data_IF_692655900757
#
_entry.id   IF_692655900757
#
_cell.length_a   1.000
_cell.length_b   1.000
_cell.length_c   1.000
_cell.angle_alpha   90.00
_cell.angle_beta   90.00
_cell.angle_gamma   90.00
#
_symmetry.space_group_name_H-M   'P 1'
#
loop_
_entity.id
_entity.type
_entity.pdbx_description
1 polymer ?
#
# COMPACT_ATOMS: atom_id res chain seq x y z
N UNK A 1 21.81 28.29 7.32
CA UNK A 1 21.17 27.11 7.59
C UNK A 1 21.36 25.80 7.18
N UNK A 2 22.14 24.60 7.25
CA UNK A 2 22.47 23.52 6.92
C UNK A 2 21.41 22.75 6.42
N UNK A 3 20.48 22.53 6.22
CA UNK A 3 19.49 21.61 5.34
C UNK A 3 20.31 20.16 6.36
N UNK A 4 19.34 19.63 7.22
CA UNK A 4 19.26 18.35 7.73
C UNK A 4 19.14 17.26 6.40
N UNK A 5 20.16 16.39 6.67
CA UNK A 5 19.84 15.52 5.89
C UNK A 5 18.95 14.89 5.81
N UNK A 6 17.98 14.17 5.05
CA UNK A 6 16.82 13.22 5.26
C UNK A 6 17.53 12.02 5.89
N UNK A 7 16.87 10.80 7.38
CA UNK A 7 16.99 10.10 6.91
C UNK A 7 15.25 9.11 7.52
N UNK A 8 15.58 8.19 6.59
CA UNK A 8 14.25 7.99 5.87
C UNK A 8 14.24 6.25 6.57
N UNK A 9 13.34 5.60 7.40
CA UNK A 9 12.99 4.73 7.17
C UNK A 9 11.71 4.02 7.02
N UNK A 10 12.07 2.48 5.78
CA UNK A 10 10.82 2.02 5.58
C UNK A 10 10.73 0.44 6.18
N UNK A 11 9.46 0.02 6.78
CA UNK A 11 9.13 -0.65 7.64
C UNK A 11 8.01 -1.56 6.33
N UNK A 12 8.59 -2.50 6.51
CA UNK A 12 7.92 -3.41 5.25
C UNK A 12 8.84 -3.13 3.88
N UNK A 13 9.67 -2.86 4.26
CA UNK A 13 11.14 -2.89 3.22
C UNK A 13 11.44 -3.81 2.68
N UNK A 14 11.17 -5.28 2.65
CA UNK A 14 11.00 -6.65 2.39
C UNK A 14 10.18 -6.64 1.17
N UNK A 15 8.83 -6.23 1.57
CA UNK A 15 7.86 -6.24 0.69
C UNK A 15 7.77 -5.71 -0.64
N UNK A 16 6.87 -5.60 -1.79
CA UNK A 16 6.75 -5.06 -3.01
C UNK A 16 6.69 -3.50 -3.07
N UNK A 17 5.80 -3.29 -2.50
CA UNK A 17 5.98 -1.88 -2.23
C UNK A 17 6.98 -0.91 -1.58
N UNK A 18 7.85 -1.17 -1.08
CA UNK A 18 8.87 -1.56 0.03
C UNK A 18 10.16 -1.30 -1.24
N UNK A 19 10.18 -2.03 -1.72
CA UNK A 19 11.31 -2.01 -2.71
C UNK A 19 11.55 -1.41 -3.84
N UNK A 20 9.86 -0.88 -4.47
CA UNK A 20 9.69 -0.45 -5.73
C UNK A 20 9.62 1.30 -4.98
N UNK A 21 9.53 1.31 -3.82
CA UNK A 21 9.59 3.16 -2.94
C UNK A 21 11.25 2.87 -2.93
N UNK A 22 12.08 2.60 -2.12
CA UNK A 22 13.24 2.67 -1.83
C UNK A 22 14.21 2.67 -3.18
N UNK A 23 13.96 2.08 -4.33
CA UNK A 23 14.22 2.46 -6.18
C UNK A 23 14.07 3.91 -6.43
N UNK A 24 12.57 4.37 -6.12
CA UNK A 24 12.40 5.59 -6.40
C UNK A 24 13.21 6.65 -5.52
N UNK A 25 13.18 6.53 -4.13
CA UNK A 25 13.35 7.39 -3.51
C UNK A 25 15.23 7.70 -3.44
N UNK A 26 15.80 6.29 -3.97
CA UNK A 26 17.22 7.13 -4.18
C UNK A 26 17.68 7.61 -5.52
N UNK A 27 16.64 7.99 -6.44
CA UNK A 27 16.34 8.86 -7.53
C UNK A 27 16.03 10.35 -6.58
N UNK A 28 15.22 10.21 -5.91
CA UNK A 28 14.06 11.77 -6.03
C UNK A 28 14.75 12.25 -4.57
N UNK A 29 15.46 11.64 -3.72
CA UNK A 29 15.80 12.15 -2.64
C UNK A 29 17.51 11.72 -2.77
N UNK A 30 18.24 12.17 -3.33
CA UNK A 30 20.04 11.93 -3.46
C UNK A 30 20.65 12.14 -2.51
N UNK A 31 20.34 13.00 -1.62
CA UNK A 31 20.97 13.41 0.11
C UNK A 31 20.29 12.90 0.61
N UNK A 32 19.57 11.51 1.16
CA UNK A 32 18.82 11.39 2.28
C UNK A 32 19.74 9.76 2.20
N UNK A 33 19.61 9.58 3.38
CA UNK A 33 20.03 7.94 3.92
C UNK A 33 18.74 7.44 4.28
N UNK A 34 18.65 6.02 3.97
CA UNK A 34 17.58 5.17 3.96
C UNK A 34 17.91 3.86 5.09
N UNK A 35 16.99 3.57 6.01
CA UNK A 35 16.63 2.03 6.58
C UNK A 35 15.72 1.57 5.91
N UNK A 36 15.74 -0.03 5.43
CA UNK A 36 14.99 -0.51 5.74
C UNK A 36 14.23 -1.81 6.63
N UNK A 37 13.64 -2.56 6.49
CA UNK A 37 13.06 -3.10 8.07
C UNK A 37 12.44 -4.12 7.22
N UNK A 38 12.12 -5.38 8.06
CA UNK A 38 11.58 -6.22 7.68
C UNK A 38 12.02 -7.39 8.61
N UNK A 39 10.90 -8.26 8.41
CA UNK A 39 10.77 -10.05 9.13
C UNK A 39 11.79 -10.64 9.03
N UNK A 40 12.06 -10.68 7.56
CA UNK A 40 13.48 -11.08 6.86
C UNK A 40 14.45 -9.56 6.32
N UNK A 41 15.63 -9.66 6.07
CA UNK A 41 16.55 -8.77 5.68
C UNK A 41 15.98 -8.54 4.32
N UNK A 42 15.91 -6.86 4.19
CA UNK A 42 14.98 -6.94 2.79
C UNK A 42 16.78 -6.59 1.92
N UNK A 43 16.22 -6.74 0.54
CA UNK A 43 17.31 -6.37 -0.35
C UNK A 43 17.82 -4.91 -0.50
N UNK A 44 19.14 -5.07 -0.51
CA UNK A 44 19.51 -3.17 -0.67
C UNK A 44 19.41 -3.34 -1.93
N UNK A 45 18.99 -2.06 -2.87
CA UNK A 45 19.15 -2.00 -4.83
C UNK A 45 20.54 -1.98 -5.12
N UNK A 46 21.01 -2.31 -5.92
CA UNK A 46 22.64 -2.33 -6.54
C UNK A 46 23.16 -1.19 -6.29
N UNK A 47 24.47 -1.17 -5.90
CA UNK A 47 25.09 0.33 -5.83
C UNK A 47 24.52 1.28 -4.70
N UNK A 48 23.55 1.29 -4.07
CA UNK A 48 22.85 2.16 -3.05
C UNK A 48 23.26 1.52 -1.41
N UNK A 49 24.62 0.96 -1.19
CA UNK A 49 24.87 0.25 -0.16
C UNK A 49 25.71 1.35 0.93
N UNK A 50 25.97 2.80 0.38
CA UNK A 50 26.69 4.03 0.81
C UNK A 50 25.56 4.53 1.75
N UNK A 51 24.26 4.50 1.12
CA UNK A 51 23.30 5.37 1.58
C UNK A 51 21.77 4.47 2.51
N UNK A 52 21.66 3.49 2.10
CA UNK A 52 21.03 2.15 2.56
C UNK A 52 21.38 0.91 3.67
N UNK A 53 20.85 1.03 4.50
CA UNK A 53 20.82 0.24 6.03
C UNK A 53 20.01 -0.94 5.44
N UNK A 54 20.10 -2.16 5.82
CA UNK A 54 18.92 -3.24 5.60
C UNK A 54 18.72 -3.66 7.34
N UNK A 55 18.11 -3.79 7.83
CA UNK A 55 17.25 -5.16 8.89
C UNK A 55 16.83 -5.60 9.33
N UNK A 56 17.04 -6.88 9.77
CA UNK A 56 16.12 -7.73 9.83
C UNK A 56 15.69 -7.30 11.51
N UNK A 57 14.13 -6.77 11.92
CA UNK A 57 13.06 -7.08 12.76
C UNK A 57 12.37 -7.51 13.12
N UNK A 58 11.74 -7.92 13.89
CA UNK A 58 10.51 -8.55 14.34
C UNK A 58 9.66 -7.09 15.06
N UNK A 59 9.09 -6.64 14.10
CA UNK A 59 8.13 -5.48 14.93
C UNK A 59 7.07 -5.85 15.88
N UNK A 60 6.59 -6.77 16.10
CA UNK A 60 6.00 -7.29 17.07
C UNK A 60 6.63 -7.47 18.60
N UNK A 61 7.80 -7.64 18.24
CA UNK A 61 8.57 -7.18 19.86
C UNK A 61 8.87 -5.87 20.01
N UNK A 62 8.53 -5.53 21.02
CA UNK A 62 8.96 -4.32 21.65
C UNK A 62 10.09 -3.43 21.79
N UNK A 63 11.11 -4.62 22.03
CA UNK A 63 12.57 -4.39 22.47
C UNK A 63 13.14 -3.78 20.75
N UNK A 64 12.73 -4.86 19.84
CA UNK A 64 13.54 -4.72 18.29
C UNK A 64 12.83 -3.38 17.56
N UNK A 65 11.13 -2.91 17.48
CA UNK A 65 11.15 -1.76 18.24
C UNK A 65 11.66 -0.42 18.23
N UNK A 66 12.30 -0.50 19.81
CA UNK A 66 13.50 0.24 20.47
C UNK A 66 14.70 0.60 19.91
N UNK A 67 15.20 -1.12 19.54
CA UNK A 67 16.50 -0.95 18.87
C UNK A 67 16.63 -0.57 17.60
N UNK A 68 15.26 -0.41 16.74
CA UNK A 68 15.05 -0.17 15.47
C UNK A 68 15.13 1.86 15.91
N UNK A 69 14.19 2.22 16.31
CA UNK A 69 14.20 3.52 16.52
C UNK A 69 15.30 3.97 17.60
N UNK A 70 16.81 3.88 17.85
CA UNK A 70 17.46 4.13 18.87
C UNK A 70 17.93 5.38 17.44
N UNK A 71 17.80 5.19 16.55
CA UNK A 71 18.45 6.31 15.73
C UNK A 71 16.84 6.97 14.95
N UNK A 72 17.52 8.14 15.41
CA UNK A 72 16.40 9.53 14.48
C UNK A 72 16.12 9.57 13.08
N UNK A 73 15.07 9.19 12.64
CA UNK A 73 14.04 9.35 11.70
C UNK A 73 13.54 10.57 10.93
N UNK A 74 13.54 11.14 10.16
CA UNK A 74 12.71 12.75 9.67
C UNK A 74 11.16 11.86 9.25
N UNK A 75 11.74 10.87 8.29
CA UNK A 75 10.38 10.11 7.87
C UNK A 75 10.63 8.94 8.35
N UNK A 76 9.17 8.15 8.49
CA UNK A 76 8.99 6.89 8.57
C UNK A 76 7.95 6.02 7.73
N UNK A 77 8.05 5.66 7.17
CA UNK A 77 7.16 5.09 5.87
C UNK A 77 6.96 3.41 6.80
N UNK A 78 5.16 3.33 7.06
CA UNK A 78 4.80 2.12 7.72
C UNK A 78 4.33 1.23 6.58
N UNK A 79 4.71 0.35 6.15
CA UNK A 79 4.16 -0.35 4.91
C UNK A 79 4.12 -1.95 5.33
N UNK A 80 4.61 -2.17 6.52
CA UNK A 80 4.41 -3.77 7.05
C UNK A 80 3.02 -3.60 7.35
N UNK A 81 2.37 -5.06 7.59
CA UNK A 81 1.28 -5.52 7.50
C UNK A 81 0.81 -7.33 7.06
N UNK A 82 0.15 -7.92 8.08
CA UNK A 82 -0.54 -8.64 7.48
C UNK A 82 -1.87 -8.73 6.80
N UNK A 83 -1.86 -8.98 5.13
CA UNK A 83 -2.86 -9.19 4.37
C UNK A 83 -4.35 -9.31 4.84
N UNK A 84 -5.22 -9.35 3.99
CA UNK A 84 -6.39 -9.06 4.43
C UNK A 84 -6.84 -10.47 4.45
N UNK A 85 -7.02 -11.65 3.45
CA UNK A 85 -7.23 -13.11 4.02
C UNK A 85 -6.15 -13.48 4.94
N UNK A 86 -5.06 -13.34 5.64
CA UNK A 86 -4.39 -13.91 6.53
C UNK A 86 -4.90 -13.16 7.86
N UNK A 87 -5.02 -11.92 8.00
CA UNK A 87 -5.50 -11.13 9.10
C UNK A 87 -7.26 -11.85 9.65
N UNK A 88 -8.12 -12.21 8.62
CA UNK A 88 -9.07 -12.96 9.10
C UNK A 88 -9.41 -14.09 9.08
N UNK A 89 -8.01 -15.21 8.93
CA UNK A 89 -7.54 -16.19 8.91
C UNK A 89 -7.00 -16.06 10.66
N UNK A 90 -5.77 -15.18 10.92
CA UNK A 90 -6.16 -15.52 12.07
C UNK A 90 -6.17 -13.66 13.03
N UNK A 91 -7.06 -13.02 13.18
CA UNK A 91 -7.36 -12.32 14.58
C UNK A 91 -6.03 -11.58 15.41
N UNK A 92 -6.24 -12.91 16.02
CA UNK A 92 -5.09 -12.23 17.07
C UNK A 92 -3.88 -11.59 16.71
N UNK A 93 -2.67 -12.81 15.32
CA UNK A 93 -1.95 -12.41 14.76
C UNK A 93 -2.03 -11.47 13.79
N UNK A 94 -3.30 -11.03 13.42
CA UNK A 94 -3.67 -9.59 12.74
C UNK A 94 -3.49 -8.40 13.39
N UNK A 95 -4.15 -8.29 14.94
CA UNK A 95 -4.09 -7.09 15.80
C UNK A 95 -3.16 -7.05 16.51
N UNK A 96 -1.70 -8.23 16.52
CA UNK A 96 -0.32 -8.04 16.84
C UNK A 96 0.57 -7.21 15.98
N UNK A 97 0.42 -7.80 14.48
CA UNK A 97 0.84 -7.25 13.41
C UNK A 97 0.49 -5.96 12.86
N UNK A 98 -0.93 -5.56 13.12
CA UNK A 98 -1.29 -4.47 11.98
C UNK A 98 -1.57 -3.51 13.32
N UNK A 99 -1.47 -3.36 14.63
CA UNK A 99 -2.75 -2.64 14.92
C UNK A 99 -0.81 -2.54 16.60
N UNK A 100 -0.52 -3.69 16.76
CA UNK A 100 -0.02 -3.71 18.21
C UNK A 100 1.49 -3.05 18.01
N UNK A 101 2.21 -3.73 16.47
CA UNK A 101 3.37 -2.94 15.84
C UNK A 101 3.16 -1.91 15.75
N UNK A 102 2.34 -1.60 15.29
CA UNK A 102 2.60 -0.30 14.55
C UNK A 102 2.04 0.76 15.91
N UNK A 103 1.26 0.81 16.77
CA UNK A 103 0.94 1.07 17.79
C UNK A 103 2.69 2.01 18.86
N UNK A 104 3.28 0.77 19.02
CA UNK A 104 4.54 0.47 19.71
C UNK A 104 5.77 1.45 18.68
N UNK A 105 5.40 1.12 17.56
CA UNK A 105 6.46 2.38 16.77
C UNK A 105 5.92 3.54 17.16
N UNK A 106 4.93 4.39 16.93
CA UNK A 106 4.07 5.62 17.10
C UNK A 106 4.17 5.96 18.45
N UNK A 107 4.08 4.71 19.76
CA UNK A 107 4.18 5.30 21.01
C UNK A 107 6.31 5.95 21.03
N UNK A 108 7.18 5.11 20.38
CA UNK A 108 8.50 5.47 20.71
C UNK A 108 8.74 6.66 20.17
N UNK A 109 8.18 7.48 19.12
CA UNK A 109 8.17 8.12 17.99
C UNK A 109 7.33 9.22 18.80
N UNK A 110 6.45 9.29 19.26
CA UNK A 110 5.72 10.46 20.15
C UNK A 110 6.64 10.94 21.33
N UNK A 111 7.64 9.89 21.56
CA UNK A 111 7.79 10.14 22.99
C UNK A 111 9.47 10.92 22.83
N UNK A 112 10.23 10.16 21.86
CA UNK A 112 11.56 10.18 21.83
C UNK A 112 12.04 11.42 20.73
N UNK A 113 11.03 11.10 19.71
CA UNK A 113 11.18 11.42 18.17
C UNK A 113 10.09 12.48 17.93
N UNK A 114 9.64 13.51 18.67
CA UNK A 114 8.56 14.09 18.27
C UNK A 114 9.08 14.82 17.21
N UNK A 115 7.26 15.36 16.59
CA UNK A 115 7.73 15.94 14.85
C UNK A 115 8.10 15.26 14.06
N UNK A 116 8.31 13.47 14.01
CA UNK A 116 8.82 12.89 13.24
C UNK A 116 7.45 12.43 12.28
N UNK A 117 7.65 13.05 10.61
CA UNK A 117 6.54 12.72 9.50
C UNK A 117 6.20 11.07 9.92
N UNK A 118 5.34 10.49 10.12
CA UNK A 118 4.78 8.90 9.56
C UNK A 118 3.87 8.77 8.50
N UNK A 119 4.04 8.41 7.31
CA UNK A 119 3.54 7.98 6.20
C UNK A 119 2.66 6.42 6.11
N UNK A 120 1.58 6.46 6.45
CA UNK A 120 1.26 4.81 6.77
C UNK A 120 0.23 4.56 5.78
N UNK A 121 0.47 3.65 5.10
CA UNK A 121 -0.17 2.79 4.42
C UNK A 121 -1.41 1.82 5.23
N UNK A 122 -2.82 3.23 4.61
CA UNK A 122 -4.07 2.28 5.05
C UNK A 122 -4.79 1.43 3.67
N UNK A 123 -5.88 1.55 3.54
CA UNK A 123 -6.20 0.39 2.42
C UNK A 123 -7.78 1.09 2.32
N UNK A 124 -8.41 1.09 0.98
CA UNK A 124 -9.49 1.78 1.01
C UNK A 124 -11.06 0.42 1.70
N UNK A 125 -10.43 -1.17 1.60
CA UNK A 125 -10.92 -2.02 2.73
C UNK A 125 -11.54 -1.46 4.11
N UNK A 126 -10.95 -0.42 4.56
CA UNK A 126 -11.77 0.48 5.78
C UNK A 126 -13.19 0.83 5.32
N UNK A 127 -13.64 1.01 4.06
CA UNK A 127 -15.05 1.02 3.81
C UNK A 127 -15.84 0.12 3.68
N UNK A 128 -16.73 -0.12 3.72
CA UNK A 128 -18.12 -0.83 3.47
C UNK A 128 -18.75 -0.66 2.03
N UNK A 129 -19.19 -1.86 1.46
CA UNK A 129 -20.00 -1.10 0.24
C UNK A 129 -20.99 0.08 0.08
N UNK A 130 -20.95 1.07 -0.67
CA UNK A 130 -21.25 2.10 -1.02
C UNK A 130 -21.23 2.70 -2.45
N UNK A 131 -22.26 3.45 -2.88
CA UNK A 131 -21.88 3.81 -4.66
C UNK A 131 -21.04 4.39 -4.64
N UNK A 132 -20.75 5.54 -4.19
CA UNK A 132 -19.52 6.36 -4.20
C UNK A 132 -19.13 6.91 -3.06
N UNK A 133 -17.70 6.64 -2.28
CA UNK A 133 -16.85 6.65 -1.33
C UNK A 133 -16.90 8.64 -1.37
N UNK A 134 -17.19 9.23 -0.61
CA UNK A 134 -16.65 11.09 -0.37
C UNK A 134 -15.50 10.64 1.22
N UNK A 135 -14.82 11.25 1.14
CA UNK A 135 -13.48 10.92 2.31
C UNK A 135 -14.01 11.66 3.72
N UNK A 136 -14.83 12.56 3.45
CA UNK A 136 -15.36 13.01 4.99
C UNK A 136 -17.35 13.23 4.78
N UNK A 137 -17.69 12.56 4.12
CA UNK A 137 -18.76 11.83 3.94
C UNK A 137 -19.53 10.98 4.49
N UNK A 138 -18.15 9.74 3.80
CA UNK A 138 -18.82 8.51 3.94
C UNK A 138 -17.78 8.01 5.28
N UNK A 139 -18.73 7.69 6.19
CA UNK A 139 -18.30 6.93 7.07
C UNK A 139 -17.96 5.54 7.05
N UNK A 140 -16.58 5.28 7.90
CA UNK A 140 -15.92 4.09 7.91
C UNK A 140 -16.65 2.87 8.14
N UNK A 141 -16.94 1.95 7.18
CA UNK A 141 -17.74 0.74 7.88
C UNK A 141 -16.74 -0.76 7.41
N UNK A 142 -15.56 -0.94 7.60
CA UNK A 142 -15.30 -2.42 7.46
C UNK A 142 -15.84 -3.34 7.73
N UNK A 143 -15.60 -4.36 6.84
CA UNK A 143 -16.25 -5.41 6.81
C UNK A 143 -15.19 -6.72 6.79
N UNK A 144 -14.02 -6.58 7.36
CA UNK A 144 -13.05 -7.17 7.37
C UNK A 144 -12.25 -7.06 8.99
N UNK A 145 -11.32 -8.11 9.28
CA UNK A 145 -10.35 -7.80 10.05
C UNK A 145 -9.56 -6.84 9.99
N UNK A 146 -9.01 -7.26 8.59
CA UNK A 146 -7.65 -6.35 8.33
C UNK A 146 -8.49 -5.07 7.69
N UNK A 147 -9.49 -4.61 7.41
CA UNK A 147 -10.23 -3.02 7.48
C UNK A 147 -10.65 -2.32 8.69
N UNK A 148 -10.91 -3.09 10.03
CA UNK A 148 -10.59 -3.04 10.93
C UNK A 148 -9.82 -2.09 11.60
N UNK A 149 -8.46 -3.35 11.88
CA UNK A 149 -7.11 -2.97 12.11
C UNK A 149 -6.46 -1.53 11.21
N UNK A 150 -6.45 -1.45 10.19
CA UNK A 150 -6.33 -0.35 9.59
C UNK A 150 -6.86 1.15 10.06
N UNK A 151 -8.41 0.94 10.25
CA UNK A 151 -9.24 1.64 10.87
C UNK A 151 -8.64 2.40 12.15
N UNK A 152 -8.19 1.44 13.17
CA UNK A 152 -8.09 1.69 14.20
C UNK A 152 -6.54 2.24 14.04
N UNK A 153 -5.31 1.88 13.32
CA UNK A 153 -4.70 2.60 13.46
C UNK A 153 -4.17 4.14 12.84
N UNK A 154 -5.51 4.24 11.90
CA UNK A 154 -5.77 5.72 11.39
C UNK A 154 -6.45 6.67 12.13
N UNK A 155 -6.82 6.15 13.52
CA UNK A 155 -7.08 7.17 14.69
C UNK A 155 -6.04 7.28 15.59
N UNK A 156 -5.32 6.74 15.78
CA UNK A 156 -4.34 6.66 16.64
C UNK A 156 -3.26 8.00 15.79
N UNK A 157 -3.07 7.77 14.91
CA UNK A 157 -2.45 8.47 14.05
C UNK A 157 -2.79 9.66 14.01
N UNK A 158 -4.07 9.84 13.40
CA UNK A 158 -4.69 11.20 13.64
C UNK A 158 -4.79 11.93 14.72
N UNK A 159 -5.16 11.25 15.78
CA UNK A 159 -5.04 11.82 17.66
C UNK A 159 -3.44 11.96 17.60
N UNK A 160 -2.62 11.31 17.27
CA UNK A 160 -0.88 12.01 17.64
C UNK A 160 -0.63 12.97 16.66
N UNK A 161 -1.36 13.73 15.70
CA UNK A 161 -0.85 14.37 14.47
C UNK A 161 -1.50 15.49 15.34
N UNK A 162 -3.08 15.10 15.72
CA UNK A 162 -3.56 16.66 16.14
C UNK A 162 -2.99 17.08 17.63
N UNK A 163 -2.54 16.29 18.08
CA UNK A 163 -1.63 16.62 19.48
C UNK A 163 -0.26 17.48 19.31
N UNK A 164 0.29 17.21 18.19
CA UNK A 164 1.61 18.05 18.02
C UNK A 164 2.31 16.91 17.88
N UNK A 165 2.06 15.88 18.30
CA UNK A 165 3.17 14.38 18.66
C UNK A 165 3.76 14.17 17.15
N UNK A 166 3.11 13.67 16.17
CA UNK A 166 3.41 13.07 15.26
C UNK A 166 3.36 14.12 13.79
N UNK A 167 3.81 13.85 12.86
CA UNK A 167 3.39 14.96 11.31
C UNK A 167 2.87 13.78 10.66
N UNK A 168 1.13 13.22 10.90
CA UNK A 168 1.22 11.89 9.97
C UNK A 168 0.47 12.40 8.53
N UNK A 169 0.73 11.18 7.77
CA UNK A 169 -0.40 10.57 6.60
C UNK A 169 -0.46 9.59 6.31
N UNK A 170 -1.78 9.67 6.39
CA UNK A 170 -2.71 8.29 5.84
C UNK A 170 -3.15 8.22 4.91
N UNK A 171 -2.66 7.23 4.07
CA UNK A 171 -3.39 7.40 2.38
C UNK A 171 -3.72 5.66 2.38
N UNK A 172 -4.83 5.90 1.89
CA UNK A 172 -5.83 4.73 2.02
C UNK A 172 -5.53 4.55 0.14
N UNK A 173 -5.30 3.18 0.17
CA UNK A 173 -4.36 2.37 -1.09
C UNK A 173 -5.65 2.08 -1.97
N UNK A 174 -6.01 1.87 -2.88
CA UNK A 174 -6.76 1.36 -4.19
C UNK A 174 -6.06 -0.37 -4.14
N UNK A 175 -6.97 -1.45 -4.35
CA UNK A 175 -6.25 -2.25 -5.05
C UNK A 175 -5.01 -2.19 -5.85
N UNK A 176 -4.03 -2.76 -5.60
CA UNK A 176 -2.67 -2.33 -6.89
C UNK A 176 -2.47 -3.50 -7.10
N UNK A 177 -2.69 -2.59 -8.93
CA UNK A 177 -2.55 -4.43 -9.88
C UNK A 177 -1.78 -3.29 -10.87
N UNK A 178 -0.89 -4.42 -11.92
CA UNK A 178 -0.36 -5.74 -11.36
C UNK A 178 0.64 -5.38 -10.45
N UNK A 179 0.91 -6.43 -9.93
CA UNK A 179 1.93 -6.66 -8.86
C UNK A 179 2.68 -8.26 -9.22
N UNK A 180 4.04 -7.52 -9.36
CA UNK A 180 5.35 -8.48 -9.89
C UNK A 180 4.96 -9.49 -8.25
N UNK A 181 5.72 -10.73 -8.98
CA UNK A 181 6.21 -11.50 -7.92
C UNK A 181 5.12 -12.72 -7.78
N UNK A 182 5.28 -13.47 -6.34
CA UNK A 182 4.31 -14.64 -6.23
C UNK A 182 2.60 -14.06 -5.67
N UNK A 183 2.11 -14.76 -5.82
CA UNK A 183 0.27 -14.41 -4.85
C UNK A 183 0.75 -14.34 -3.41
N UNK A 184 -0.04 -13.37 -3.17
CA UNK A 184 -0.26 -13.08 -1.96
C UNK A 184 -1.57 -13.93 -1.20
N UNK A 185 -1.49 -13.46 0.20
CA UNK A 185 -2.46 -14.32 1.14
C UNK A 185 -3.68 -12.75 0.82
N UNK A 186 -3.60 -11.78 -0.07
CA UNK A 186 -4.72 -10.57 0.22
C UNK A 186 -5.99 -11.30 -0.81
N UNK A 187 -7.23 -11.05 -0.49
CA UNK A 187 -8.08 -11.33 -1.08
C UNK A 187 -8.48 -10.41 -2.46
N UNK A 188 -7.82 -9.50 -2.58
CA UNK A 188 -7.85 -9.23 -4.40
C UNK A 188 -6.64 -9.53 -5.11
N UNK A 189 -5.92 -10.40 -4.90
CA UNK A 189 -4.79 -11.30 -4.89
C UNK A 189 -4.72 -11.63 -6.61
N UNK A 190 -6.02 -12.13 -7.03
CA UNK A 190 -6.81 -12.19 -8.42
C UNK A 190 -6.36 -11.59 -9.15
N UNK A 191 -6.82 -10.40 -8.93
CA UNK A 191 -6.58 -9.50 -9.83
C UNK A 191 -5.47 -8.95 -10.30
N UNK A 192 -4.56 -9.33 -9.73
CA UNK A 192 -2.79 -9.16 -10.40
C UNK A 192 -2.48 -10.42 -10.72
N UNK A 193 -3.01 -11.76 -10.75
CA UNK A 193 -2.70 -13.14 -10.95
C UNK A 193 -3.20 -13.02 -12.39
N UNK A 194 -4.41 -12.71 -12.78
CA UNK A 194 -5.28 -12.96 -14.02
C UNK A 194 -4.40 -12.58 -14.86
N UNK A 195 -3.12 -11.34 -15.17
CA UNK A 195 -2.64 -10.91 -15.77
C UNK A 195 -1.18 -11.25 -15.92
N UNK A 196 -0.59 -11.15 -14.31
CA UNK A 196 0.70 -11.83 -14.13
C UNK A 196 0.81 -13.20 -14.27
N UNK A 197 0.39 -14.10 -13.94
CA UNK A 197 0.47 -15.90 -14.60
C UNK A 197 0.34 -15.81 -15.31
N UNK A 198 -1.32 -14.91 -16.59
CA UNK A 198 -1.33 -15.11 -17.61
C UNK A 198 -0.59 -15.13 -18.74
N UNK A 199 0.28 -13.57 -18.62
CA UNK A 199 1.61 -13.21 -19.19
C UNK A 199 2.42 -14.39 -19.37
N UNK A 200 2.56 -14.89 -18.05
CA UNK A 200 3.78 -16.28 -18.12
C UNK A 200 3.30 -17.48 -18.86
N UNK A 201 1.92 -18.03 -19.27
CA UNK A 201 1.60 -18.60 -20.02
C UNK A 201 1.54 -19.59 -18.69
N UNK A 202 0.70 -19.20 -17.59
CA UNK A 202 0.89 -20.32 -16.18
C UNK A 202 -1.03 -19.95 -16.11
N UNK A 203 -1.38 -21.40 -15.80
CA UNK A 203 -2.80 -21.59 -15.45
C UNK A 203 -3.01 -20.67 -14.59
N UNK A 204 -4.57 -20.44 -14.25
CA UNK A 204 -4.30 -19.04 -12.73
C UNK A 204 -5.98 -19.32 -12.67
N UNK A 205 -6.69 -18.84 -11.90
CA UNK A 205 -8.12 -18.96 -11.61
C UNK A 205 -8.71 -17.57 -11.30
N UNK A 206 -9.97 -17.51 -12.21
CA UNK A 206 -10.71 -16.07 -12.04
C UNK A 206 -11.78 -16.14 -10.98
N UNK A 207 -11.65 -15.92 -9.43
CA UNK A 207 -12.64 -16.52 -8.41
C UNK A 207 -13.84 -15.98 -7.88
N UNK A 208 -14.39 -14.64 -9.47
CA UNK A 208 -15.24 -13.65 -9.07
C UNK A 208 -15.54 -13.44 -10.25
N UNK A 209 -17.19 -12.19 -10.32
CA UNK A 209 -17.94 -12.18 -11.53
C UNK A 209 -16.96 -11.57 -12.53
N UNK A 210 -16.60 -11.31 -14.04
CA UNK A 210 -16.54 -10.89 -14.73
C UNK A 210 -16.71 -9.12 -14.54
N UNK A 211 -18.45 -9.18 -13.67
CA UNK A 211 -18.95 -7.95 -14.09
C UNK A 211 -18.21 -7.15 -12.59
N UNK A 212 -17.35 -7.66 -11.38
CA UNK A 212 -17.59 -6.83 -10.25
C UNK A 212 -16.21 -5.84 -10.82
N UNK A 213 -16.40 -4.84 -10.04
CA UNK A 213 -16.24 -3.07 -10.26
C UNK A 213 -14.88 -3.47 -9.01
N UNK A 214 -13.86 -2.98 -9.33
CA UNK A 214 -12.93 -2.53 -8.48
C UNK A 214 -12.30 -1.01 -8.58
N UNK A 215 -11.90 -0.62 -7.39
CA UNK A 215 -11.19 0.42 -7.33
C UNK A 215 -9.64 -0.04 -8.26
N UNK A 216 -8.81 0.68 -8.48
CA UNK A 216 -7.64 -0.18 -8.72
C UNK A 216 -6.72 1.04 -8.72
N UNK A 217 -5.09 0.73 -9.07
CA UNK A 217 -4.11 1.91 -8.91
C UNK A 217 -2.59 0.68 -9.50
N UNK A 218 -1.71 1.31 -10.27
CA UNK A 218 -0.56 0.30 -10.83
C UNK A 218 0.11 1.10 -9.16
N UNK A 219 1.24 -0.17 -9.43
CA UNK A 219 2.37 0.16 -8.56
C UNK A 219 2.87 1.75 -8.95
N UNK A 220 3.11 2.09 -10.01
CA UNK A 220 4.13 3.12 -10.19
C UNK A 220 3.36 4.73 -10.15
N UNK A 221 2.01 4.57 -10.03
CA UNK A 221 1.12 5.63 -9.32
C UNK A 221 0.75 5.46 -7.57
N UNK A 222 0.89 4.50 -7.51
CA UNK A 222 1.26 4.63 -5.48
C UNK A 222 2.54 4.99 -5.24
N UNK A 223 3.70 4.57 -5.73
CA UNK A 223 5.01 4.77 -5.33
C UNK A 223 5.38 6.65 -5.53
N UNK A 224 4.41 6.47 -6.61
CA UNK A 224 5.01 8.56 -6.70
C UNK A 224 4.04 9.30 -6.20
N UNK A 225 2.76 8.79 -5.65
CA UNK A 225 1.81 9.09 -4.70
C UNK A 225 2.42 9.00 -3.42
N UNK A 226 2.69 8.00 -3.01
CA UNK A 226 3.77 7.95 -1.55
C UNK A 226 4.65 8.43 -1.94
N UNK A 227 5.45 8.99 -2.40
CA UNK A 227 6.49 10.52 -2.53
C UNK A 227 5.98 11.55 -2.39
N UNK A 228 5.28 11.76 -3.23
CA UNK A 228 4.32 13.34 -2.89
C UNK A 228 3.93 13.25 -1.66
N UNK A 229 3.19 12.50 -1.42
CA UNK A 229 2.76 13.05 -0.06
C UNK A 229 3.40 13.15 1.06
N UNK A 230 4.75 12.72 1.16
CA UNK A 230 5.53 13.23 1.84
C UNK A 230 6.11 14.77 2.31
N UNK A 231 6.02 14.88 0.97
CA UNK A 231 6.66 16.86 0.64
C UNK A 231 5.02 17.63 0.81
N UNK A 232 4.32 17.02 1.08
CA UNK A 232 2.89 17.81 1.50
C UNK A 232 2.77 18.26 2.78
N UNK A 233 2.82 19.99 3.22
CA UNK A 233 2.75 20.64 4.13
C UNK A 233 1.56 20.15 5.30
N UNK A 234 2.04 19.62 6.50
CA UNK A 234 1.02 19.40 7.23
C UNK A 234 -0.35 19.92 7.45
N UNK A 235 -0.05 21.39 7.36
CA UNK A 235 -1.31 22.42 7.46
C UNK A 235 -2.47 22.07 6.31
N UNK A 236 -1.79 21.69 5.41
CA UNK A 236 -2.59 21.41 4.03
C UNK A 236 -3.79 20.54 3.92
N UNK A 237 -3.34 19.47 5.21
CA UNK A 237 -4.59 18.28 5.48
C UNK A 237 -5.66 18.75 6.72
N UNK A 238 -5.27 19.85 6.58
CA UNK A 238 -6.61 20.72 7.72
C UNK A 238 -6.82 19.40 9.05
N UNK A 239 -8.03 19.52 9.46
CA UNK A 239 -8.46 18.26 10.92
C UNK A 239 -8.12 17.01 10.42
N UNK A 240 -8.00 16.97 9.04
CA UNK A 240 -7.57 14.97 8.96
C UNK A 240 -6.47 14.42 8.27
N UNK A 241 -5.28 13.88 8.36
CA UNK A 241 -4.03 13.56 7.92
C UNK A 241 -4.91 12.23 7.29
N UNK A 242 -6.11 12.05 6.67
CA UNK A 242 -6.46 10.84 6.08
C UNK A 242 -6.81 11.65 4.48
N UNK A 243 -6.19 10.43 3.55
CA UNK A 243 -6.88 10.96 1.84
C UNK A 243 -6.94 9.49 1.23
N UNK A 244 -7.87 9.23 0.15
CA UNK A 244 -8.00 8.07 -0.28
C UNK A 244 -7.12 8.75 -1.70
N UNK A 245 -6.02 7.42 -2.27
CA UNK A 245 -5.18 7.92 -3.17
C UNK A 245 -6.13 7.21 -4.10
N UNK A 246 -5.78 8.17 -5.45
CA UNK A 246 -6.15 8.83 -6.68
C UNK A 246 -6.03 7.03 -7.19
N UNK A 247 -7.13 6.69 -7.62
CA UNK A 247 -7.06 5.47 -8.46
C UNK A 247 -8.27 5.74 -9.80
N UNK A 248 -8.26 4.51 -10.47
CA UNK A 248 -9.36 4.21 -11.41
C UNK A 248 -10.26 3.05 -10.94
N UNK A 249 -11.62 3.11 -11.06
CA UNK A 249 -12.99 1.83 -11.41
C UNK A 249 -12.54 1.12 -12.59
N UNK A 250 -12.64 0.07 -12.27
CA UNK A 250 -12.75 -0.93 -14.07
C UNK A 250 -13.15 -2.42 -13.32
N UNK A 251 -14.03 -2.63 -13.95
CA UNK A 251 -14.81 -4.38 -14.22
C UNK A 251 -13.09 -5.04 -14.39
N UNK A 252 -13.95 -6.24 -13.54
CA UNK A 252 -12.70 -7.76 -14.09
C UNK A 252 -12.59 -7.92 -15.83
N UNK A 253 -13.81 -7.47 -16.10
CA UNK A 253 -13.89 -7.79 -17.56
C UNK A 253 -13.05 -6.74 -18.53
N UNK A 254 -13.37 -5.50 -17.83
CA UNK A 254 -11.40 -4.21 -18.52
C UNK A 254 -10.48 -4.98 -18.35
N UNK A 255 -10.25 -5.50 -17.27
CA UNK A 255 -8.99 -5.75 -17.15
C UNK A 255 -8.55 -7.39 -17.80
N UNK A 256 -9.63 -8.36 -18.28
CA UNK A 256 -9.63 -9.32 -19.28
C UNK A 256 -9.20 -8.85 -20.18
N UNK A 257 -9.89 -8.01 -20.96
CA UNK A 257 -9.97 -7.06 -21.62
C UNK A 257 -8.37 -7.03 -22.28
N UNK A 258 -8.01 -5.92 -21.21
CA UNK A 258 -6.67 -5.42 -21.57
C UNK A 258 -5.59 -6.29 -21.39
N UNK A 259 -5.31 -7.71 -20.80
CA UNK A 259 -5.18 -9.12 -20.66
C UNK A 259 -4.80 -9.31 -22.10
N UNK A 260 -5.90 -9.32 -23.02
CA UNK A 260 -6.25 -9.93 -24.38
C UNK A 260 -5.51 -9.14 -25.27
N UNK A 261 -5.70 -7.70 -25.19
CA UNK A 261 -5.14 -6.65 -26.34
C UNK A 261 -3.19 -6.76 -25.84
N UNK A 262 -2.84 -6.81 -24.46
CA UNK A 262 -1.41 -7.20 -24.63
C UNK A 262 -0.94 -8.82 -24.87
N UNK A 263 -1.59 -9.43 -24.19
CA UNK A 263 -1.24 -11.25 -24.08
C UNK A 263 -1.38 -11.89 -25.67
N UNK A 264 -3.05 -11.52 -26.27
CA UNK A 264 -3.76 -12.04 -27.30
C UNK A 264 -4.16 -13.35 -26.29
N UNK A 265 -4.99 -13.85 -27.11
CA UNK A 265 -5.97 -15.24 -26.61
C UNK A 265 -5.24 -16.06 -25.99
N UNK A 266 -3.83 -16.24 -26.53
CA UNK A 266 -3.63 -17.48 -25.94
C UNK A 266 -3.10 -17.52 -24.09
N UNK A 267 -3.04 -15.79 -23.49
CA UNK A 267 -2.99 -15.23 -22.36
C UNK A 267 -4.29 -15.15 -21.74
N UNK A 268 -5.59 -15.10 -22.47
CA UNK A 268 -6.43 -15.60 -21.92
C UNK A 268 -6.61 -16.62 -21.24
N UNK A 269 -6.55 -17.88 -22.49
CA UNK A 269 -6.90 -19.45 -22.68
C UNK A 269 -5.97 -19.98 -21.12
N UNK A 270 -5.20 -19.29 -20.15
CA UNK A 270 -4.61 -19.88 -19.24
C UNK A 270 -5.76 -18.94 -18.06
N UNK A 271 -6.71 -18.73 -18.14
CA UNK A 271 -8.02 -18.33 -17.17
C UNK A 271 -8.57 -19.11 -17.34
N UNK A 272 -9.33 -19.79 -15.67
CA UNK A 272 -10.14 -21.02 -15.35
C UNK A 272 -10.95 -19.97 -14.57
N UNK A 273 -12.29 -19.71 -14.82
CA UNK A 273 -13.30 -19.37 -14.11
C UNK A 273 -14.06 -20.64 -13.13
N UNK A 274 -14.03 -20.15 -12.28
CA UNK A 274 -14.50 -20.65 -11.37
C UNK A 274 -14.57 -19.88 -10.11
N UNK A 275 -15.67 -19.58 -9.74
CA UNK A 275 -16.33 -18.61 -8.35
C UNK A 275 -16.16 -19.11 -7.02
N UNK A 276 -15.33 -18.19 -6.42
CA UNK A 276 -15.15 -18.02 -4.72
C UNK A 276 -16.13 -17.31 -4.15
N UNK A 277 -17.47 -17.96 -3.16
CA UNK A 277 -17.78 -17.52 -2.46
C UNK A 277 -17.39 -16.48 -1.79
N UNK A 278 -16.35 -16.77 -1.00
CA UNK A 278 -15.88 -16.54 -0.15
C UNK A 278 -15.00 -15.38 -0.06
N UNK A 279 -14.03 -15.30 -1.36
CA UNK A 279 -13.49 -14.38 -2.06
C UNK A 279 -14.40 -13.23 -2.49
N UNK A 280 -15.29 -13.46 -3.70
CA UNK A 280 -16.31 -12.83 -3.62
C UNK A 280 -16.82 -11.70 -2.78
N UNK A 281 -17.24 -12.67 -1.48
CA UNK A 281 -17.94 -11.64 -0.69
C UNK A 281 -17.37 -11.00 -0.36
N UNK A 282 -15.92 -10.76 0.27
CA UNK A 282 -14.62 -10.49 0.62
C UNK A 282 -14.48 -8.73 -0.05
N UNK A 283 -14.18 -9.24 -1.62
CA UNK A 283 -13.72 -7.82 -2.22
C UNK A 283 -14.95 -7.66 -2.99
N UNK A 284 -16.28 -7.81 -3.24
CA UNK A 284 -17.73 -6.89 -3.19
C UNK A 284 -18.23 -6.10 -2.03
N UNK A 285 -17.41 -6.73 -0.86
CA UNK A 285 -17.65 -5.52 0.31
C UNK A 285 -16.81 -4.16 0.07
N UNK A 286 -16.17 -4.04 -0.56
CA UNK A 286 -15.10 -2.77 -1.39
C UNK A 286 -16.05 -1.59 -1.66
N UNK A 287 -15.70 -0.47 -1.63
CA UNK A 287 -16.58 -0.04 -2.58
C UNK A 287 -15.35 0.04 -3.99
N UNK A 288 -16.00 0.63 -4.93
CA UNK A 288 -15.13 0.86 -6.37
C UNK A 288 -15.45 2.36 -6.55
N UNK A 289 -15.85 3.48 -6.32
CA UNK A 289 -15.87 4.36 -6.65
C UNK A 289 -15.78 5.90 -5.87
N UNK A 290 -14.96 5.93 -5.98
CA UNK A 290 -14.35 7.55 -4.65
C UNK A 290 -14.29 8.76 -5.66
N UNK A 291 -15.12 9.77 -4.79
CA UNK A 291 -14.77 10.94 -5.04
C UNK A 291 -13.26 11.48 -4.78
N UNK A 292 -11.75 11.99 -5.13
CA UNK A 292 -10.81 11.35 -4.76
C UNK A 292 -10.20 13.31 -5.15
N UNK A 293 -11.13 14.19 -5.22
CA UNK A 293 -11.38 15.73 -5.34
C UNK A 293 -9.86 16.19 -4.36
N UNK A 294 -9.76 15.81 -3.17
CA UNK A 294 -8.98 15.91 -2.38
C UNK A 294 -7.34 15.66 -2.83
N UNK A 295 -7.40 14.04 -2.69
CA UNK A 295 -6.14 13.76 -3.55
C UNK A 295 -5.50 14.62 -4.50
N UNK A 296 -6.42 15.01 -5.15
CA UNK A 296 -5.96 15.82 -6.49
C UNK A 296 -5.53 17.46 -6.29
N UNK A 297 -6.24 18.03 -5.52
CA UNK A 297 -6.06 19.28 -4.67
C UNK A 297 -5.02 19.17 -3.76
N UNK A 298 -4.10 17.62 -3.08
CA UNK A 298 -3.08 17.86 -2.32
C UNK A 298 -1.51 17.26 -3.27
N UNK A 299 -2.28 17.34 -5.01
CA UNK A 299 -0.96 17.23 -6.10
C UNK A 299 -1.09 15.44 -6.08
N UNK A 300 -2.27 14.82 -5.55
CA UNK A 300 -1.66 13.16 -6.23
C UNK A 300 -2.09 13.06 -7.38
N UNK A 301 -1.51 11.65 -7.97
CA UNK A 301 -2.15 11.84 -9.72
C UNK A 301 -3.06 10.45 -9.88
N UNK A 302 -3.48 10.05 -10.51
CA UNK A 302 -4.11 8.62 -10.97
C UNK A 302 -3.49 8.18 -12.08
N UNK A 303 -4.38 6.75 -12.53
CA UNK A 303 -3.54 5.93 -13.76
C UNK A 303 -4.52 6.94 -14.82
N UNK A 304 -4.22 6.24 -15.93
CA UNK A 304 -5.03 6.85 -17.17
C UNK A 304 -5.76 5.49 -16.96
N UNK A 305 -5.37 4.57 -17.70
CA UNK A 305 -6.33 3.26 -17.60
C UNK A 305 -5.75 1.74 -17.52
N UNK A 306 -6.43 0.98 -17.10
CA UNK A 306 -6.20 -0.74 -16.60
C UNK A 306 -5.08 -0.99 -17.64
N UNK A 307 -5.54 -0.82 -19.28
CA UNK A 307 -4.40 -1.30 -20.32
C UNK A 307 -3.26 -0.52 -20.39
N UNK A 308 -2.90 0.75 -19.57
CA UNK A 308 -1.51 1.10 -19.07
C UNK A 308 -0.86 0.59 -18.37
N UNK A 309 -1.36 -0.35 -16.90
CA UNK A 309 -0.96 -0.59 -16.11
C UNK A 309 -0.37 -1.71 -16.27
N UNK A 310 -1.52 -2.66 -17.04
CA UNK A 310 -0.76 -4.23 -17.92
C UNK A 310 0.43 -3.88 -19.11
N UNK A 311 0.47 -3.41 -20.08
CA UNK A 311 1.19 -2.42 -21.03
C UNK A 311 3.01 -2.26 -19.70
N UNK A 312 2.77 -1.45 -18.76
CA UNK A 312 3.66 -1.41 -17.98
C UNK A 312 4.26 -2.44 -17.58
N UNK A 313 3.67 -3.51 -16.91
CA UNK A 313 3.77 -5.07 -16.03
C UNK A 313 4.38 -5.49 -17.38
N UNK A 314 3.92 -5.36 -18.49
CA UNK A 314 4.92 -6.59 -19.52
C UNK A 314 6.01 -6.02 -20.38
N UNK A 315 5.61 -4.73 -20.45
CA UNK A 315 7.39 -4.41 -20.75
C UNK A 315 8.66 -4.20 -19.42
N UNK A 316 7.72 -4.41 -18.18
CA UNK A 316 8.66 -4.46 -17.12
C UNK A 316 9.07 -5.98 -16.87
N UNK A 317 8.64 -6.47 -16.80
CA UNK A 317 9.02 -8.18 -17.15
C UNK A 317 9.62 -8.84 -18.54
N UNK A 318 9.27 -7.87 -19.78
CA UNK A 318 10.92 -8.31 -20.68
C UNK A 318 12.05 -7.90 -20.00
N UNK A 319 12.06 -7.23 -19.64
CA UNK A 319 13.79 -6.34 -19.61
C UNK A 319 14.27 -7.04 -18.31
N UNK A 320 13.68 -8.38 -17.19
CA UNK A 320 14.14 -8.62 -16.68
C UNK A 320 14.61 -10.25 -16.75
#
# INVERSE_FOLDING_TARGET
MTQTKDNILITGGGGFIGQELITALLTQSPNANFTLSDIITPAIPKGAESRVTSLKADLTDPSSVKSLLSNRFTHVYILHGLMSGGAEANLDLGLKINVDSVRTILDVLRVDHPGTKVIFASSCAIYGKTDVVTEFGTLPQPKSSYGIQKLMVELLINDYSRRGHLDGRIVRLPTVIVRPGAPSAAASSFASGIVRESLQGVKNVLPVSRDLELWVCSPATVIKNLIKIKDVPGEQFGSSRIVNLPGITVTVQEILDALKEVGGEEALAQIEEKNDPAIEAIVASWPARFDVSRGYGLGLDADGTVLDAVKAFKAKTSQA
#
